data_IF_904491811247
#
_entry.id   IF_904491811247
#
_cell.length_a   1.000
_cell.length_b   1.000
_cell.length_c   1.000
_cell.angle_alpha   90.00
_cell.angle_beta   90.00
_cell.angle_gamma   90.00
#
_symmetry.space_group_name_H-M   'P 1'
#
loop_
_entity.id
_entity.type
_entity.pdbx_description
1 polymer ?
#
# COMPACT_ATOMS: atom_id res chain seq x y z
N UNK A 1 4.07 6.47 -21.73
CA UNK A 1 5.12 5.31 -22.51
C UNK A 1 6.61 5.34 -22.15
N UNK A 2 7.13 3.72 -21.45
CA UNK A 2 8.47 3.58 -21.40
C UNK A 2 8.82 2.52 -22.09
N UNK A 3 8.59 2.66 -22.98
CA UNK A 3 9.09 1.62 -24.22
C UNK A 3 8.85 1.51 -25.83
N UNK A 4 7.85 2.84 -25.99
CA UNK A 4 7.56 2.57 -27.65
C UNK A 4 8.66 3.13 -28.65
N UNK A 5 9.82 3.74 -28.20
CA UNK A 5 10.88 4.10 -29.11
C UNK A 5 12.44 3.78 -29.44
N UNK A 6 12.63 2.67 -28.90
CA UNK A 6 13.62 1.60 -28.63
C UNK A 6 15.40 2.00 -28.33
N UNK A 7 14.52 3.26 -27.02
CA UNK A 7 15.64 3.82 -26.18
C UNK A 7 15.29 2.74 -25.15
N UNK A 8 16.43 1.48 -24.59
CA UNK A 8 16.56 1.34 -23.60
C UNK A 8 16.98 2.35 -22.26
N UNK A 9 16.17 2.33 -22.08
CA UNK A 9 16.39 2.93 -20.46
C UNK A 9 16.80 2.07 -19.43
N UNK A 10 17.69 3.08 -18.69
CA UNK A 10 18.38 1.93 -17.86
C UNK A 10 17.45 1.20 -16.93
N UNK A 11 17.47 0.11 -16.36
CA UNK A 11 16.35 -0.13 -15.47
C UNK A 11 16.36 0.42 -14.29
N UNK A 12 17.14 1.04 -13.47
CA UNK A 12 17.13 1.88 -12.81
C UNK A 12 16.05 3.26 -13.07
N UNK A 13 16.48 4.01 -14.11
CA UNK A 13 15.48 4.94 -14.25
C UNK A 13 14.12 5.00 -14.72
N UNK A 14 13.79 3.32 -14.83
CA UNK A 14 12.37 3.02 -14.97
C UNK A 14 11.58 2.98 -13.20
N UNK A 15 12.76 2.26 -12.71
CA UNK A 15 12.34 1.93 -11.02
C UNK A 15 12.06 3.26 -10.59
N UNK A 16 12.68 3.71 -10.85
CA UNK A 16 12.63 5.89 -10.41
C UNK A 16 11.75 6.28 -10.70
N UNK A 17 11.16 6.15 -11.80
CA UNK A 17 9.86 6.88 -12.84
C UNK A 17 8.22 5.81 -11.92
N UNK A 18 8.59 4.51 -11.54
CA UNK A 18 7.86 3.82 -10.85
C UNK A 18 7.11 4.30 -9.33
N UNK A 19 8.55 4.52 -8.76
CA UNK A 19 8.52 4.57 -7.21
C UNK A 19 8.20 5.94 -7.20
N UNK A 20 8.47 7.24 -8.13
CA UNK A 20 8.14 8.56 -8.14
C UNK A 20 6.18 8.59 -8.45
N UNK A 21 6.06 7.73 -8.89
CA UNK A 21 4.68 8.35 -9.32
C UNK A 21 3.66 7.22 -8.14
N UNK A 22 4.23 6.36 -7.73
CA UNK A 22 2.89 5.67 -6.77
C UNK A 22 3.20 6.01 -5.60
N UNK A 23 2.39 6.36 -4.58
CA UNK A 23 2.21 6.89 -3.07
C UNK A 23 1.76 5.20 -2.63
N UNK A 24 0.74 4.74 -3.15
CA UNK A 24 0.16 3.48 -2.16
C UNK A 24 -0.23 2.68 -3.22
N UNK A 25 -0.23 1.31 -2.59
CA UNK A 25 -0.47 -0.04 -3.64
C UNK A 25 -1.50 -0.53 -2.21
N UNK A 26 -3.03 -0.95 -3.01
CA UNK A 26 -3.99 -1.81 -2.13
C UNK A 26 -4.13 -3.20 -2.69
N UNK A 27 -3.70 -4.23 -1.58
CA UNK A 27 -3.83 -5.45 -2.12
C UNK A 27 -4.95 -5.99 -1.67
N UNK A 28 -5.85 -6.63 -2.55
CA UNK A 28 -7.20 -6.86 -2.22
C UNK A 28 -7.16 -8.50 -2.58
N UNK A 29 -7.72 -9.71 -2.02
CA UNK A 29 -7.59 -11.12 -2.52
C UNK A 29 -8.82 -11.29 -1.95
N UNK A 30 -9.63 -12.21 -3.06
CA UNK A 30 -10.35 -12.93 -2.82
C UNK A 30 -10.02 -14.30 -1.52
N UNK A 31 -11.27 -14.11 -0.19
CA UNK A 31 -10.87 -15.06 0.65
C UNK A 31 -11.85 -16.84 0.40
N UNK A 32 -11.12 -17.16 1.44
CA UNK A 32 -11.76 -19.13 1.10
C UNK A 32 -13.00 -18.96 1.24
N UNK A 33 -13.70 -17.95 2.29
CA UNK A 33 -15.57 -17.09 2.22
C UNK A 33 -16.05 -16.42 0.78
N UNK A 34 -15.00 -16.87 0.03
CA UNK A 34 -15.70 -16.37 -0.96
C UNK A 34 -15.48 -14.28 -1.22
N UNK A 35 -15.77 -14.19 0.05
CA UNK A 35 -15.40 -12.58 -0.16
C UNK A 35 -14.11 -12.02 -0.31
N UNK A 36 -14.02 -10.91 -1.20
CA UNK A 36 -13.06 -9.43 -1.34
C UNK A 36 -12.72 -8.77 -0.08
N UNK A 37 -11.41 -8.75 0.15
CA UNK A 37 -10.83 -8.58 1.77
C UNK A 37 -9.65 -7.36 1.31
N UNK A 38 -9.50 -5.66 0.84
CA UNK A 38 -8.56 -5.37 1.33
C UNK A 38 -7.09 -6.19 1.98
N UNK A 39 -6.12 -6.72 1.99
CA UNK A 39 -5.35 -7.77 2.87
C UNK A 39 -3.88 -6.44 3.24
N UNK A 40 -3.54 -5.51 2.40
CA UNK A 40 -2.36 -4.72 2.98
C UNK A 40 -2.60 -3.55 2.11
N UNK A 41 -2.25 -2.52 2.75
CA UNK A 41 -2.59 -1.10 2.37
C UNK A 41 -0.93 -0.94 2.57
N UNK A 42 -0.09 -0.68 1.55
CA UNK A 42 1.62 -0.34 1.65
C UNK A 42 1.53 0.51 0.96
N UNK A 43 2.44 1.28 1.26
CA UNK A 43 2.84 2.56 0.87
C UNK A 43 4.29 2.57 0.05
N UNK A 44 4.69 2.98 -0.88
CA UNK A 44 5.73 3.13 -1.75
C UNK A 44 6.51 4.44 -1.16
N UNK A 45 7.74 4.21 -0.54
CA UNK A 45 8.64 4.93 0.11
C UNK A 45 9.29 5.54 -0.92
N UNK A 46 9.95 5.12 -1.79
CA UNK A 46 10.70 5.45 -2.62
C UNK A 46 11.69 4.40 -3.32
N UNK A 47 13.05 4.80 -3.24
CA UNK A 47 14.21 3.49 -3.50
C UNK A 47 15.20 4.14 -3.43
N UNK A 48 15.75 2.91 -2.55
CA UNK A 48 17.31 2.53 -1.74
C UNK A 48 18.25 2.24 -2.82
N UNK A 49 19.09 2.92 -2.90
CA UNK A 49 20.03 2.58 -4.01
C UNK A 49 19.29 1.86 -5.60
N UNK A 50 19.10 0.80 -5.69
CA UNK A 50 18.74 0.11 -7.42
C UNK A 50 17.29 -0.73 -7.01
N UNK A 51 16.82 -1.04 -5.44
CA UNK A 51 15.40 -1.49 -4.68
C UNK A 51 14.74 -0.76 -4.54
N UNK A 52 13.41 -0.26 -4.61
CA UNK A 52 12.08 0.33 -4.23
C UNK A 52 11.51 -0.58 -3.02
N UNK A 53 11.88 0.87 -2.14
CA UNK A 53 11.24 0.64 -0.78
C UNK A 53 10.07 0.91 -0.91
N UNK A 54 9.17 -0.34 0.31
CA UNK A 54 8.02 0.01 0.67
C UNK A 54 7.62 -0.28 1.98
N UNK A 55 6.79 0.16 2.30
CA UNK A 55 6.26 -0.18 3.54
C UNK A 55 4.92 -0.39 4.26
N UNK A 56 4.17 -1.63 4.99
CA UNK A 56 2.63 -1.44 5.38
C UNK A 56 2.33 -0.92 6.38
N UNK A 57 1.40 -0.41 5.67
CA UNK A 57 0.53 0.73 7.08
C UNK A 57 -0.37 0.01 7.24
N UNK A 58 -0.91 -0.92 6.82
CA UNK A 58 -2.40 -1.59 7.04
C UNK A 58 -2.42 -2.83 6.44
N UNK A 59 -2.73 -3.89 7.45
CA UNK A 59 -2.84 -5.18 7.40
C UNK A 59 -4.22 -5.77 7.85
N UNK A 60 -4.72 -7.07 7.02
CA UNK A 60 -6.00 -7.73 7.35
C UNK A 60 -5.47 -8.97 8.53
N UNK A 61 -5.62 -8.91 9.87
CA UNK A 61 -5.11 -9.76 10.87
C UNK A 61 -6.85 -10.91 10.85
N UNK A 62 -6.35 -12.11 10.38
CA UNK A 62 -7.64 -13.51 10.36
C UNK A 62 -7.66 -13.81 11.99
N UNK A 63 -8.95 -13.71 12.84
CA UNK A 63 -9.22 -13.90 14.17
C UNK A 63 -9.81 -15.34 13.95
N UNK A 64 -10.50 -15.54 12.73
CA UNK A 64 -11.30 -16.95 13.43
C UNK A 64 -12.27 -16.82 11.99
N UNK A 65 -13.14 -17.85 12.10
CA UNK A 65 -14.85 -17.91 11.14
C UNK A 65 -16.15 -18.04 12.45
N UNK A 66 -17.41 -17.49 11.85
CA UNK A 66 -18.09 -18.12 12.03
C UNK A 66 -18.73 -19.55 11.86
N UNK A 67 -19.91 -19.86 12.38
CA UNK A 67 -20.68 -21.18 12.37
C UNK A 67 -20.76 -21.08 11.11
N UNK A 68 -20.90 -19.79 9.77
CA UNK A 68 -21.51 -19.90 8.54
C UNK A 68 -20.37 -20.07 7.59
N UNK A 69 -19.05 -20.17 8.14
CA UNK A 69 -17.43 -20.50 7.06
C UNK A 69 -17.63 -18.39 7.11
N UNK A 70 -18.05 -17.45 7.37
CA UNK A 70 -17.37 -16.27 7.14
C UNK A 70 -16.07 -16.19 7.79
N UNK A 71 -15.43 -15.39 7.23
CA UNK A 71 -14.05 -14.83 7.82
C UNK A 71 -14.06 -13.51 8.50
N UNK A 72 -13.74 -13.60 9.96
CA UNK A 72 -13.88 -12.59 11.04
C UNK A 72 -12.28 -12.68 11.07
N UNK A 73 -12.04 -11.07 11.04
CA UNK A 73 -10.73 -10.26 11.27
C UNK A 73 -10.76 -8.67 11.52
N UNK A 74 -9.21 -8.11 11.86
CA UNK A 74 -9.60 -6.99 11.93
C UNK A 74 -8.56 -5.98 10.93
N UNK A 75 -8.50 -4.88 10.53
CA UNK A 75 -7.50 -4.27 9.63
C UNK A 75 -6.61 -3.79 10.90
N UNK A 76 -5.28 -4.11 10.97
CA UNK A 76 -4.61 -3.31 12.12
C UNK A 76 -3.34 -2.42 11.61
N UNK A 77 -3.39 -1.52 11.81
CA UNK A 77 -2.00 -0.37 11.67
C UNK A 77 -0.96 -0.67 11.90
N UNK A 78 -0.13 -0.49 11.01
CA UNK A 78 1.16 -0.69 11.35
C UNK A 78 2.08 0.19 12.54
N UNK A 79 1.24 1.50 12.97
CA UNK A 79 1.38 2.54 13.26
C UNK A 79 2.85 3.42 12.77
N UNK A 80 3.02 3.15 11.67
CA UNK A 80 4.34 4.21 10.87
C UNK A 80 3.41 5.08 10.22
N UNK A 81 4.14 6.38 10.94
CA UNK A 81 3.46 7.52 9.89
C UNK A 81 4.14 7.31 8.16
N UNK A 82 2.95 7.44 7.20
CA UNK A 82 2.93 7.89 6.03
C UNK A 82 4.15 8.87 5.50
N UNK A 83 4.84 8.25 4.81
CA UNK A 83 5.78 9.67 4.23
C UNK A 83 5.09 10.56 3.21
N UNK A 84 4.28 10.04 2.59
CA UNK A 84 2.88 11.18 1.88
C UNK A 84 2.19 11.88 3.05
N UNK A 85 2.41 12.03 4.12
CA UNK A 85 1.59 12.47 5.63
C UNK A 85 1.53 14.23 5.10
N UNK A 86 2.65 14.88 4.57
CA UNK A 86 2.58 16.05 4.46
C UNK A 86 1.69 16.26 2.90
N UNK A 87 1.41 15.48 1.74
CA UNK A 87 0.62 15.60 1.15
C UNK A 87 -0.71 15.50 1.73
N UNK A 88 -0.95 14.45 2.53
CA UNK A 88 -2.37 14.14 3.28
C UNK A 88 -2.95 15.53 3.68
N UNK A 89 -1.86 16.39 4.73
CA UNK A 89 -1.74 17.59 5.14
C UNK A 89 -2.28 18.75 4.31
N UNK A 90 -1.86 19.04 3.48
CA UNK A 90 -1.87 19.81 2.25
C UNK A 90 -3.61 19.58 1.61
N UNK A 91 -4.16 18.37 1.60
CA UNK A 91 -5.42 18.29 1.18
C UNK A 91 -6.11 17.92 2.30
N UNK A 92 -5.78 19.11 3.50
CA UNK A 92 -6.97 18.32 5.13
C UNK A 92 -7.22 16.83 4.93
N UNK A 93 -6.42 16.22 5.19
CA UNK A 93 -6.63 14.66 5.53
C UNK A 93 -5.87 14.39 6.50
N UNK A 94 -5.05 14.88 6.93
CA UNK A 94 -3.74 14.55 7.79
C UNK A 94 -4.53 13.89 9.11
N UNK A 95 -5.76 14.74 9.74
CA UNK A 95 -6.03 14.06 10.56
C UNK A 95 -6.85 12.84 10.44
N UNK A 96 -7.43 13.09 9.56
CA UNK A 96 -8.58 11.69 9.63
C UNK A 96 -7.73 10.65 9.24
N UNK A 97 -6.38 10.61 8.45
CA UNK A 97 -4.89 9.37 8.22
C UNK A 97 -4.78 9.04 9.37
N UNK A 98 -4.40 10.49 10.32
CA UNK A 98 -3.53 9.96 11.58
C UNK A 98 -4.77 9.01 12.53
N UNK A 99 -6.58 9.10 12.76
CA UNK A 99 -7.09 8.37 13.24
C UNK A 99 -7.02 7.16 12.61
N UNK A 100 -7.03 7.09 11.55
CA UNK A 100 -7.42 5.50 11.27
C UNK A 100 -6.22 4.78 11.52
N UNK A 101 -4.77 5.57 11.63
CA UNK A 101 -3.73 5.07 12.09
C UNK A 101 -3.84 4.17 13.60
N UNK A 102 -4.73 4.74 13.96
CA UNK A 102 -4.41 4.78 15.72
C UNK A 102 -4.47 6.10 16.83
#
# INVERSE_FOLDING_TARGET
MVNMAGLNLPTKAIREQIAAALDLIIQVSRMRDGGRRTVYVTEVVGMEGDVITTQDLFRFEWKGQDESGKLIGDWVSSGVRPHFMARAEYFGLGRALMQAMG
#
